data_IF_772813163195
#
_entry.id   IF_772813163195
#
_cell.length_a   1.000
_cell.length_b   1.000
_cell.length_c   1.000
_cell.angle_alpha   90.00
_cell.angle_beta   90.00
_cell.angle_gamma   90.00
#
_symmetry.space_group_name_H-M   'P 1'
#
loop_
_entity.id
_entity.type
_entity.pdbx_description
1 polymer ?
#
# COMPACT_ATOMS: atom_id res chain seq x y z
N UNK A 1 -11.48 -14.44 -12.37
CA UNK A 1 -11.52 -15.60 -13.37
C UNK A 1 -12.66 -15.64 -14.54
N UNK A 2 -13.54 -15.29 -14.46
CA UNK A 2 -14.44 -15.46 -15.25
C UNK A 2 -14.38 -14.47 -17.00
N UNK A 3 -13.48 -13.49 -16.48
CA UNK A 3 -13.34 -12.71 -17.60
C UNK A 3 -11.55 -12.73 -18.48
N UNK A 4 -11.44 -14.39 -18.07
CA UNK A 4 -9.88 -14.61 -18.12
C UNK A 4 -8.86 -13.45 -18.31
N UNK A 5 -8.93 -12.59 -16.81
CA UNK A 5 -7.68 -12.19 -16.68
C UNK A 5 -6.78 -12.79 -15.13
N UNK A 6 -7.23 -13.91 -14.74
CA UNK A 6 -6.40 -14.78 -13.76
C UNK A 6 -7.30 -16.29 -13.83
N UNK A 7 -6.11 -17.45 -13.92
CA UNK A 7 -6.47 -18.82 -14.06
C UNK A 7 -4.92 -19.29 -14.45
N UNK A 8 -5.26 -20.18 -15.12
CA UNK A 8 -4.19 -21.60 -15.58
C UNK A 8 -3.94 -21.45 -17.13
N UNK A 9 -4.55 -20.11 -17.64
CA UNK A 9 -3.87 -19.38 -19.20
C UNK A 9 -4.66 -18.14 -19.28
N UNK A 10 -3.82 -16.77 -18.71
CA UNK A 10 -4.67 -15.59 -18.70
C UNK A 10 -4.68 -14.97 -20.13
N UNK A 11 -5.21 -14.72 -20.46
CA UNK A 11 -5.74 -14.35 -22.06
C UNK A 11 -4.95 -15.18 -22.63
N UNK A 12 -5.33 -16.37 -22.75
CA UNK A 12 -4.86 -17.34 -23.70
C UNK A 12 -3.19 -17.07 -24.10
N UNK A 13 -2.49 -16.77 -23.23
CA UNK A 13 -1.26 -16.28 -23.20
C UNK A 13 0.44 -17.41 -22.58
N UNK A 14 -0.54 -18.40 -22.47
CA UNK A 14 0.47 -20.02 -21.49
C UNK A 14 0.73 -19.20 -20.16
N UNK A 15 0.24 -18.28 -19.66
CA UNK A 15 0.70 -17.37 -18.26
C UNK A 15 -0.23 -17.76 -17.32
N UNK A 16 0.27 -18.53 -16.35
CA UNK A 16 -0.72 -18.64 -14.63
C UNK A 16 -0.53 -17.80 -13.67
N UNK A 17 -1.74 -17.25 -13.40
CA UNK A 17 -1.53 -16.85 -12.23
C UNK A 17 -3.06 -16.73 -11.36
N UNK A 18 -2.78 -17.07 -9.87
CA UNK A 18 -4.52 -17.38 -9.39
C UNK A 18 -4.12 -16.58 -8.30
N UNK A 19 -4.98 -16.11 -7.70
CA UNK A 19 -5.30 -15.02 -6.73
C UNK A 19 -6.09 -15.58 -5.23
N UNK A 20 -5.74 -15.88 -3.90
CA UNK A 20 -6.30 -16.30 -3.07
C UNK A 20 -6.39 -14.98 -2.14
N UNK A 21 -7.88 -14.79 -1.58
CA UNK A 21 -8.36 -13.89 -0.75
C UNK A 21 -8.09 -14.79 0.93
N UNK A 22 -7.08 -14.23 1.74
CA UNK A 22 -7.15 -14.52 3.45
C UNK A 22 -7.50 -13.51 3.72
N UNK A 23 -8.18 -14.17 5.40
CA UNK A 23 -8.91 -12.99 6.21
C UNK A 23 -7.82 -13.06 7.07
N UNK A 24 -7.46 -11.98 7.71
CA UNK A 24 -7.35 -12.00 9.41
C UNK A 24 -7.76 -11.77 10.73
N UNK A 25 -7.40 -11.88 11.45
CA UNK A 25 -8.26 -12.53 12.84
C UNK A 25 -8.02 -10.78 14.20
N UNK A 26 -7.36 -9.91 13.47
CA UNK A 26 -7.87 -8.93 14.47
C UNK A 26 -6.45 -8.39 14.78
N UNK A 27 -5.52 -9.06 14.71
CA UNK A 27 -4.18 -8.89 15.25
C UNK A 27 -3.12 -7.64 13.72
N UNK A 28 -3.12 -6.65 15.03
CA UNK A 28 -2.27 -5.45 14.21
C UNK A 28 -0.98 -5.82 13.40
N UNK A 29 -0.47 -6.26 14.71
CA UNK A 29 0.74 -7.51 14.30
C UNK A 29 1.32 -7.94 12.95
N UNK A 30 0.05 -8.91 12.94
CA UNK A 30 0.28 -9.71 11.15
C UNK A 30 -0.31 -8.53 9.75
N UNK A 31 -0.08 -7.17 10.32
CA UNK A 31 0.46 -6.09 9.38
C UNK A 31 2.16 -6.34 9.24
N UNK A 32 2.79 -6.78 10.04
CA UNK A 32 3.91 -6.72 9.67
C UNK A 32 4.33 -8.25 8.88
N UNK A 33 5.19 -7.48 7.90
CA UNK A 33 5.63 -8.19 6.27
C UNK A 33 5.96 -9.83 6.82
N UNK A 34 7.04 -10.48 7.99
CA UNK A 34 6.68 -11.72 8.02
C UNK A 34 5.93 -12.43 9.52
N UNK A 35 5.17 -11.56 10.43
CA UNK A 35 4.14 -11.98 10.96
C UNK A 35 2.77 -12.27 9.94
N UNK A 36 2.74 -11.44 8.77
CA UNK A 36 1.84 -11.83 7.90
C UNK A 36 2.03 -13.14 7.32
N UNK A 37 2.91 -13.58 6.68
CA UNK A 37 3.26 -14.77 6.74
C UNK A 37 3.14 -15.63 7.30
N UNK A 38 3.61 -15.38 8.53
CA UNK A 38 3.04 -17.08 9.60
C UNK A 38 1.38 -17.13 9.66
N UNK A 39 0.79 -16.10 9.83
CA UNK A 39 -0.50 -16.15 9.50
C UNK A 39 -1.26 -16.51 8.47
N UNK A 40 -0.24 -16.37 7.17
CA UNK A 40 -0.82 -17.19 6.10
C UNK A 40 -0.49 -18.52 6.14
N UNK A 41 0.26 -19.02 6.78
CA UNK A 41 0.95 -20.31 7.05
C UNK A 41 -0.34 -20.90 7.95
N UNK A 42 -0.91 -20.44 8.69
CA UNK A 42 -1.73 -20.53 9.89
C UNK A 42 -1.56 -20.54 10.97
N UNK A 43 0.17 -20.37 11.38
CA UNK A 43 0.82 -19.93 12.59
C UNK A 43 -0.30 -18.76 13.31
N UNK A 44 0.38 -18.69 14.58
CA UNK A 44 0.47 -17.14 15.42
C UNK A 44 0.98 -16.19 14.82
N UNK A 45 0.70 -14.73 14.09
CA UNK A 45 1.55 -13.69 13.54
C UNK A 45 2.74 -13.32 13.88
N UNK A 46 3.53 -13.86 14.69
CA UNK A 46 4.98 -13.72 15.46
C UNK A 46 6.16 -13.29 14.37
N UNK A 47 6.66 -11.94 14.10
CA UNK A 47 7.58 -11.84 13.93
C UNK A 47 8.89 -12.72 13.39
N UNK A 48 9.58 -13.13 11.98
CA UNK A 48 10.75 -14.03 11.95
C UNK A 48 11.71 -12.74 12.21
N UNK A 49 12.76 -13.48 12.79
CA UNK A 49 14.39 -12.37 12.79
C UNK A 49 14.25 -12.61 11.38
N UNK A 50 15.06 -11.38 10.51
CA UNK A 50 15.70 -10.91 9.50
C UNK A 50 17.44 -11.26 9.60
N UNK A 51 18.35 -11.57 8.74
CA UNK A 51 17.88 -12.53 7.67
C UNK A 51 17.39 -13.63 8.20
N UNK A 52 16.69 -14.81 7.23
CA UNK A 52 16.91 -14.34 5.78
C UNK A 52 15.39 -13.44 5.35
N UNK A 53 15.20 -12.47 4.57
CA UNK A 53 14.49 -10.97 3.98
C UNK A 53 13.55 -12.53 3.44
N UNK A 54 12.31 -12.02 3.34
CA UNK A 54 11.03 -12.41 2.79
C UNK A 54 11.08 -13.28 0.82
N UNK A 55 11.93 -12.18 0.61
CA UNK A 55 12.31 -11.72 -1.20
C UNK A 55 13.21 -13.50 -1.36
N UNK A 56 14.30 -13.80 -0.41
CA UNK A 56 14.82 -14.76 -0.33
C UNK A 56 14.14 -16.33 0.34
N UNK A 57 13.42 -16.29 1.48
CA UNK A 57 12.56 -17.13 1.92
C UNK A 57 11.49 -16.71 3.08
N UNK A 58 10.37 -16.56 2.14
CA UNK A 58 9.09 -16.08 2.57
C UNK A 58 8.19 -17.27 3.08
N UNK A 59 6.76 -17.25 1.73
CA UNK A 59 5.83 -18.44 2.36
C UNK A 59 5.99 -19.35 1.95
N UNK A 60 5.92 -20.18 2.61
CA UNK A 60 6.29 -21.76 2.57
C UNK A 60 7.74 -22.06 2.04
N UNK A 61 8.95 -21.10 2.88
CA UNK A 61 10.08 -21.28 2.49
C UNK A 61 10.16 -20.55 1.08
N UNK A 62 9.70 -20.35 0.00
CA UNK A 62 9.74 -19.62 -1.21
C UNK A 62 9.80 -18.23 -0.94
N UNK A 63 10.61 -17.46 -2.07
CA UNK A 63 11.06 -16.10 -2.39
C UNK A 63 9.62 -15.53 -2.51
N UNK A 64 9.20 -14.76 -1.61
CA UNK A 64 7.86 -13.99 -1.30
C UNK A 64 8.15 -12.64 -1.58
N UNK A 65 7.09 -11.71 -2.39
CA UNK A 65 7.52 -9.91 -2.42
C UNK A 65 5.91 -10.04 -1.90
N UNK A 66 6.05 -8.73 -1.10
CA UNK A 66 5.15 -8.65 0.10
C UNK A 66 4.88 -6.71 -0.32
N UNK A 67 4.13 -6.29 -0.61
CA UNK A 67 3.84 -4.81 -1.15
C UNK A 67 2.35 -4.55 -0.82
N UNK A 68 2.25 -3.29 -0.01
CA UNK A 68 0.93 -2.51 0.22
C UNK A 68 0.38 -2.25 -0.71
N UNK A 69 -1.64 -2.66 -0.66
CA UNK A 69 -2.35 -2.37 -1.42
C UNK A 69 -1.93 -1.15 -2.74
N UNK A 70 -1.91 0.01 -1.61
CA UNK A 70 -1.49 0.98 -2.70
C UNK A 70 -0.28 1.21 -3.25
N UNK A 71 0.58 0.41 -2.85
CA UNK A 71 2.10 0.48 -4.00
C UNK A 71 1.61 -0.67 -5.47
N UNK A 72 0.45 -1.89 -5.18
CA UNK A 72 0.19 -2.06 -5.93
C UNK A 72 -0.84 -1.60 -7.06
N UNK A 73 -1.64 -0.40 -6.41
CA UNK A 73 -2.71 0.53 -7.06
C UNK A 73 -1.74 1.68 -8.27
N UNK A 74 -0.71 1.63 -8.30
CA UNK A 74 0.21 2.31 -8.83
C UNK A 74 0.97 1.46 -9.96
N UNK A 75 1.06 0.12 -9.92
CA UNK A 75 1.38 -0.29 -11.17
C UNK A 75 0.55 -0.12 -12.12
N UNK A 76 -0.96 -0.26 -12.82
CA UNK A 76 -1.40 -0.62 -14.05
C UNK A 76 -1.34 1.35 -14.72
N UNK A 77 -1.16 2.47 -13.65
CA UNK A 77 -0.84 3.47 -14.57
C UNK A 77 0.66 3.40 -14.71
N UNK A 78 1.40 2.69 -13.97
CA UNK A 78 2.81 2.75 -14.58
C UNK A 78 3.14 1.93 -16.13
N UNK A 79 2.27 1.26 -15.44
CA UNK A 79 1.98 0.05 -17.11
C UNK A 79 1.74 0.61 -18.23
N UNK A 80 0.52 1.39 -17.90
CA UNK A 80 -0.35 2.23 -19.34
C UNK A 80 0.39 3.39 -19.61
N UNK A 81 0.84 4.27 -18.81
CA UNK A 81 1.29 5.52 -19.09
C UNK A 81 2.98 6.00 -19.17
N UNK A 82 3.70 4.71 -18.81
CA UNK A 82 4.84 4.97 -18.56
C UNK A 82 6.00 5.63 -16.93
N UNK A 83 7.02 5.21 -17.15
CA UNK A 83 7.61 5.48 -16.05
C UNK A 83 7.78 6.79 -16.04
N UNK A 84 8.19 7.08 -17.00
CA UNK A 84 8.44 8.66 -16.87
C UNK A 84 7.29 10.00 -16.26
N UNK A 85 5.80 9.54 -17.02
CA UNK A 85 4.66 10.19 -17.04
C UNK A 85 4.74 10.12 -15.35
N UNK A 86 4.38 8.71 -14.57
CA UNK A 86 4.15 8.53 -13.07
C UNK A 86 5.65 9.35 -12.72
N UNK A 87 7.13 9.04 -13.13
CA UNK A 87 7.87 10.40 -12.10
C UNK A 87 7.30 11.60 -12.36
N UNK A 88 6.76 12.52 -13.09
CA UNK A 88 6.30 13.93 -13.64
C UNK A 88 6.09 14.38 -12.43
N UNK A 89 5.12 13.25 -11.71
CA UNK A 89 3.73 13.34 -10.42
C UNK A 89 4.52 13.63 -9.11
N UNK A 90 4.43 15.06 -8.73
CA UNK A 90 5.01 15.53 -7.44
C UNK A 90 6.35 15.35 -7.67
N UNK A 91 6.98 15.43 -6.21
CA UNK A 91 8.68 15.44 -5.79
C UNK A 91 9.67 14.32 -6.67
N UNK A 92 10.99 14.97 -7.67
CA UNK A 92 11.82 14.20 -7.83
C UNK A 92 12.14 13.30 -7.36
N UNK A 93 12.66 13.62 -6.10
CA UNK A 93 13.26 12.10 -5.48
C UNK A 93 12.18 11.26 -4.75
N UNK A 94 11.17 11.48 -4.65
CA UNK A 94 10.04 10.73 -4.33
C UNK A 94 8.81 10.96 -4.96
N UNK A 95 8.72 10.53 -6.31
CA UNK A 95 7.43 10.50 -7.28
C UNK A 95 6.28 9.64 -7.04
N UNK A 96 5.18 10.35 -7.89
CA UNK A 96 3.92 9.22 -7.50
C UNK A 96 2.70 9.97 -6.89
N UNK A 97 1.55 9.39 -7.50
CA UNK A 97 0.47 10.57 -5.86
C UNK A 97 0.98 9.60 -4.65
N UNK A 98 0.36 9.89 -3.93
CA UNK A 98 -0.05 9.33 -2.35
C UNK A 98 -1.13 9.21 -2.09
N UNK A 99 -2.01 8.41 -1.02
CA UNK A 99 -3.14 8.91 -0.01
C UNK A 99 -2.78 8.91 1.25
N UNK A 100 -3.22 10.41 1.40
CA UNK A 100 -3.27 10.74 2.94
C UNK A 100 -4.26 10.60 3.34
N UNK A 101 -3.96 9.69 4.62
CA UNK A 101 -5.57 9.73 5.00
C UNK A 101 -5.78 10.66 6.32
N UNK A 102 -6.66 11.42 6.59
CA UNK A 102 -6.47 12.55 7.34
C UNK A 102 -7.41 12.36 8.29
N UNK A 103 -7.20 12.39 9.59
CA UNK A 103 -8.59 12.60 10.51
C UNK A 103 -8.38 12.95 12.01
N UNK A 104 -9.36 13.27 12.93
CA UNK A 104 -8.63 13.73 14.21
C UNK A 104 -9.48 15.43 14.28
N UNK A 105 -8.53 16.40 14.42
CA UNK A 105 -9.14 17.68 14.37
C UNK A 105 -9.04 18.50 13.29
N UNK A 106 -9.46 18.25 12.27
CA UNK A 106 -9.70 19.00 11.64
C UNK A 106 -10.71 19.26 10.69
N UNK A 107 -11.38 20.36 9.86
CA UNK A 107 -12.83 20.48 9.72
C UNK A 107 -13.48 19.42 8.83
N UNK A 108 -12.40 19.18 7.57
CA UNK A 108 -12.41 17.90 6.55
C UNK A 108 -11.59 16.79 6.55
N UNK A 109 -12.58 16.07 7.69
CA UNK A 109 -11.32 14.54 7.60
C UNK A 109 -11.94 13.63 6.46
N UNK A 110 -10.82 12.38 5.71
CA UNK A 110 -11.05 12.13 4.98
C UNK A 110 -9.42 11.51 4.15
N UNK A 111 -9.43 11.10 2.97
CA UNK A 111 -8.49 10.63 2.35
C UNK A 111 -8.05 11.59 0.99
N UNK A 112 -7.49 12.05 1.02
CA UNK A 112 -6.83 13.02 -0.14
C UNK A 112 -5.57 12.33 -1.00
N UNK A 113 -6.21 12.57 -2.24
CA UNK A 113 -4.56 11.79 -2.92
C UNK A 113 -4.17 12.98 -3.34
N UNK A 114 -2.86 12.99 -3.36
CA UNK A 114 -1.72 14.30 -3.25
C UNK A 114 -0.45 13.90 -3.74
N UNK A 115 0.18 14.46 -4.83
CA UNK A 115 2.04 14.65 -4.85
C UNK A 115 2.28 14.05 -3.99
N UNK A 116 3.31 13.20 -3.83
CA UNK A 116 4.24 13.10 -3.00
C UNK A 116 4.95 14.03 -2.75
N UNK A 117 5.38 14.76 -1.73
CA UNK A 117 6.26 16.39 -1.47
C UNK A 117 4.94 17.54 -0.74
N UNK A 118 3.80 17.13 -0.89
CA UNK A 118 3.08 17.75 -0.39
C UNK A 118 3.27 18.53 0.71
N UNK A 119 3.18 19.25 1.55
CA UNK A 119 3.57 19.81 2.56
C UNK A 119 2.54 19.42 3.49
N UNK A 120 2.56 19.13 4.72
CA UNK A 120 1.80 18.90 5.80
C UNK A 120 1.30 20.00 5.86
N UNK A 121 1.48 21.16 6.11
CA UNK A 121 0.57 22.54 6.47
C UNK A 121 -0.23 22.63 5.27
N UNK A 122 -0.18 21.89 4.11
CA UNK A 122 -0.83 22.75 2.90
C UNK A 122 -1.99 21.23 2.91
N UNK A 123 -1.57 19.79 3.40
CA UNK A 123 -2.57 19.15 3.31
C UNK A 123 -3.55 19.64 4.43
N UNK A 124 -3.38 20.21 5.84
CA UNK A 124 -4.51 20.29 6.67
C UNK A 124 -4.91 21.76 6.95
N UNK A 125 -4.53 22.71 6.43
CA UNK A 125 -4.90 24.15 5.79
C UNK A 125 -5.52 24.54 4.91
N UNK A 126 -5.21 23.75 3.62
CA UNK A 126 -5.63 23.92 2.24
C UNK A 126 -6.38 22.98 2.04
N UNK A 127 -6.30 21.55 1.99
CA UNK A 127 -6.95 20.35 1.58
C UNK A 127 -8.03 20.04 2.42
N UNK A 128 -7.79 20.04 4.08
CA UNK A 128 -8.66 19.40 5.02
C UNK A 128 -9.57 20.71 5.74
N UNK A 129 -9.47 22.22 5.25
CA UNK A 129 -10.29 22.80 5.50
C UNK A 129 -9.25 24.20 6.99
N UNK A 130 -8.41 23.23 7.53
CA UNK A 130 -7.78 23.75 8.95
C UNK A 130 -7.88 22.70 9.56
N UNK A 131 -7.71 23.33 11.11
CA UNK A 131 -8.08 22.92 12.35
C UNK A 131 -9.53 23.03 12.73
N UNK A 132 -10.19 22.41 13.46
CA UNK A 132 -11.43 22.91 14.04
C UNK A 132 -11.36 23.96 15.04
N UNK A 133 -12.34 25.14 15.22
CA UNK A 133 -12.29 26.10 15.65
C UNK A 133 -11.78 26.03 17.30
N UNK A 134 -10.98 27.13 17.64
CA UNK A 134 -10.28 27.17 18.74
C UNK A 134 -8.98 26.27 19.35
N UNK A 135 -8.60 25.40 17.70
CA UNK A 135 -7.36 24.50 18.43
C UNK A 135 -6.07 24.94 17.21
N UNK A 136 -4.85 24.78 17.85
CA UNK A 136 -3.71 25.15 17.25
C UNK A 136 -3.36 23.68 17.47
N UNK A 137 -2.05 23.34 16.25
CA UNK A 137 -1.63 22.50 16.01
C UNK A 137 -0.63 22.23 16.90
N UNK A 138 -0.70 20.74 17.53
CA UNK A 138 0.79 20.57 19.09
C UNK A 138 1.86 19.26 18.41
N UNK A 139 1.22 18.77 17.65
CA UNK A 139 2.35 17.72 16.78
C UNK A 139 0.91 17.34 15.53
N UNK A 140 1.54 16.39 14.89
CA UNK A 140 1.27 15.87 13.61
C UNK A 140 1.82 14.47 13.61
#
# INVERSE_FOLDING_TARGET
>A
YDRGYLGNDIMSRHFRFNLTVHMGAGAYICGEETALIESLEGKRGQPRIKPPFPVNAGAWGKPTIINNVETFANIPYIVGEGAKAYAGIGNKDCPGPKLFSVSGCVNRPGVYELPMGTRLREIIYNHCGGLKEGRSLKGA
#
